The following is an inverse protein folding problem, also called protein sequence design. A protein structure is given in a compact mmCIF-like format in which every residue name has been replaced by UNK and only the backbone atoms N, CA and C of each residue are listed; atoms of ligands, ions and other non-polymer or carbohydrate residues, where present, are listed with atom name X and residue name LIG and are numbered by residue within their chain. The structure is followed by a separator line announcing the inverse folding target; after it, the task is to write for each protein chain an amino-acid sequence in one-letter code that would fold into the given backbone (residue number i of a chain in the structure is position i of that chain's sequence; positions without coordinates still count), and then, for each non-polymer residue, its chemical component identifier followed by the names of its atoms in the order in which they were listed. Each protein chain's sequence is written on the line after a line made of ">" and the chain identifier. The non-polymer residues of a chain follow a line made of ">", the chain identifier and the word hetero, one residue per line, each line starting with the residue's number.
data_IF_899344631560
#
_entry.id   IF_899344631560
#
_cell.length_a   1.000
_cell.length_b   1.000
_cell.length_c   1.000
_cell.angle_alpha   90.00
_cell.angle_beta   90.00
_cell.angle_gamma   90.00
#
_symmetry.space_group_name_H-M   'P 1'
#
loop_
_entity.id
_entity.type
_entity.pdbx_description
1 polymer ?
#
# COMPACT_ATOMS: atom_id res chain seq x y z
N UNK A 1 -7.49 -1.41 -12.22
CA UNK A 1 -6.52 -2.01 -11.21
C UNK A 1 -6.67 -3.37 -11.99
N UNK A 2 -5.22 -4.02 -12.20
CA UNK A 2 -5.22 -6.01 -12.45
C UNK A 2 -4.48 -6.53 -10.99
N UNK A 3 -5.22 -7.35 -10.52
CA UNK A 3 -4.30 -8.17 -9.67
C UNK A 3 -4.12 -9.85 -10.25
N UNK A 4 -2.64 -9.98 -9.87
CA UNK A 4 -2.35 -11.32 -9.88
C UNK A 4 -2.55 -12.53 -8.30
N UNK A 5 -3.71 -12.60 -8.22
CA UNK A 5 -4.28 -12.57 -7.31
C UNK A 5 -3.50 -14.20 -6.85
N UNK A 6 -3.25 -15.04 -7.57
CA UNK A 6 -2.30 -16.34 -7.16
C UNK A 6 -1.08 -16.03 -6.08
N UNK A 7 -0.18 -14.95 -7.15
CA UNK A 7 1.36 -14.68 -6.43
C UNK A 7 0.68 -14.08 -5.22
N UNK A 8 -0.32 -13.10 -5.14
CA UNK A 8 -0.42 -11.85 -3.93
C UNK A 8 -0.79 -13.02 -2.96
N UNK A 9 -1.63 -13.54 -3.26
CA UNK A 9 -2.40 -14.83 -1.87
C UNK A 9 -0.80 -15.66 -1.40
N UNK A 10 0.06 -16.42 -2.24
CA UNK A 10 1.14 -16.88 -1.94
C UNK A 10 2.31 -15.89 -0.81
N UNK A 11 2.48 -14.60 -1.91
CA UNK A 11 3.42 -13.88 -0.55
C UNK A 11 2.62 -13.25 0.87
N UNK A 12 1.07 -13.44 1.07
CA UNK A 12 1.04 -12.99 2.06
C UNK A 12 0.78 -14.18 3.35
N UNK A 13 1.19 -15.33 2.93
CA UNK A 13 1.60 -17.00 3.56
C UNK A 13 3.22 -16.00 4.29
N UNK A 14 3.64 -15.65 3.58
CA UNK A 14 5.22 -14.93 4.28
C UNK A 14 5.23 -13.69 5.31
N UNK A 15 4.14 -12.99 5.20
CA UNK A 15 3.53 -12.00 6.09
C UNK A 15 3.66 -12.54 7.29
N UNK A 16 3.91 -10.94 8.01
CA UNK A 16 3.12 -10.94 9.87
C UNK A 16 1.78 -11.25 9.24
N UNK A 17 0.73 -11.79 10.55
CA UNK A 17 -0.59 -11.94 10.48
C UNK A 17 -0.97 -10.70 11.34
N UNK A 18 -0.29 -10.14 11.88
CA UNK A 18 -0.62 -8.48 13.20
C UNK A 18 0.08 -7.97 12.67
N UNK A 19 -0.02 -6.88 13.09
CA UNK A 19 0.44 -5.28 12.47
C UNK A 19 0.94 -5.68 10.76
N UNK A 20 0.77 -5.80 10.31
CA UNK A 20 1.07 -5.74 8.69
C UNK A 20 0.31 -4.43 7.83
N UNK A 21 1.35 -3.47 7.39
CA UNK A 21 0.79 -2.23 6.53
C UNK A 21 2.24 -2.81 5.66
N UNK A 22 1.54 -3.03 4.38
CA UNK A 22 2.38 -3.71 2.99
C UNK A 22 1.92 -2.90 1.99
N UNK A 23 2.69 -2.54 0.88
CA UNK A 23 2.24 -1.75 -0.31
C UNK A 23 3.47 -0.95 -0.69
N UNK A 24 3.55 -0.39 -1.79
CA UNK A 24 4.78 0.35 -2.35
C UNK A 24 4.67 1.91 -1.07
N UNK A 25 6.00 1.65 -0.71
CA UNK A 25 6.20 2.48 0.68
C UNK A 25 7.12 3.86 0.35
N UNK A 26 7.21 4.76 0.34
CA UNK A 26 7.38 6.28 0.06
C UNK A 26 7.67 6.91 1.65
N UNK A 27 8.39 7.73 1.85
CA UNK A 27 8.73 8.65 2.92
C UNK A 27 9.09 10.07 2.77
N UNK A 28 8.04 10.61 2.28
CA UNK A 28 8.59 11.71 1.66
C UNK A 28 8.02 12.73 2.88
N UNK A 29 8.60 14.47 2.60
CA UNK A 29 8.54 15.48 3.15
C UNK A 29 7.69 16.03 2.70
N UNK A 30 6.33 16.66 3.62
CA UNK A 30 5.08 17.30 3.23
C UNK A 30 5.69 18.63 4.16
N UNK A 31 4.72 19.71 3.64
CA UNK A 31 4.81 21.40 4.30
C UNK A 31 4.13 21.28 5.37
N UNK A 32 3.05 20.72 5.50
CA UNK A 32 2.02 20.29 6.79
C UNK A 32 2.64 19.52 7.51
N UNK A 33 3.63 18.78 7.60
CA UNK A 33 4.21 17.90 8.81
C UNK A 33 5.89 18.01 8.94
N UNK A 34 6.00 17.77 10.36
CA UNK A 34 7.68 17.86 10.41
C UNK A 34 8.34 17.15 10.50
N UNK A 35 8.29 15.92 10.31
CA UNK A 35 8.93 14.94 9.98
C UNK A 35 8.35 13.98 8.57
N UNK A 36 9.17 13.46 7.71
CA UNK A 36 8.81 12.71 6.34
C UNK A 36 7.75 11.76 6.75
N UNK A 37 6.49 11.20 6.48
CA UNK A 37 5.53 10.56 6.53
C UNK A 37 5.62 9.19 5.74
N UNK A 38 6.07 7.89 6.58
CA UNK A 38 6.03 6.91 6.02
C UNK A 38 4.49 6.50 5.33
N UNK A 39 4.43 5.83 4.28
CA UNK A 39 2.95 5.50 3.70
C UNK A 39 3.20 4.38 2.56
N UNK A 40 2.07 3.65 2.04
CA UNK A 40 1.95 3.12 1.52
C UNK A 40 0.92 3.44 -0.28
N UNK A 41 1.66 3.54 -1.17
CA UNK A 41 0.62 4.23 -1.92
C UNK A 41 -0.79 3.92 -2.27
N UNK A 42 -1.35 4.79 -2.66
CA UNK A 42 -2.93 4.53 -3.30
C UNK A 42 -3.28 3.84 -4.05
N UNK A 43 -2.21 3.25 -5.28
CA UNK A 43 -2.27 2.06 -5.81
C UNK A 43 -2.86 0.36 -5.24
N UNK A 44 -2.73 0.02 -4.23
CA UNK A 44 -2.88 -1.21 -3.42
C UNK A 44 -1.95 -1.30 -2.00
N UNK A 45 -2.57 -1.47 -1.05
CA UNK A 45 -2.03 -2.08 -0.23
C UNK A 45 -2.73 -2.64 0.78
N UNK A 46 -1.80 -3.51 1.90
CA UNK A 46 -2.39 -4.34 2.61
C UNK A 46 -2.34 -4.00 3.88
N UNK A 47 -3.42 -3.96 4.72
CA UNK A 47 -3.40 -4.05 6.34
C UNK A 47 -3.92 -5.56 6.89
N UNK A 48 -3.45 -6.10 7.56
CA UNK A 48 -3.93 -6.81 8.79
C UNK A 48 -5.20 -6.47 9.40
N UNK A 49 -5.90 -7.78 10.26
CA UNK A 49 -6.92 -7.18 10.72
C UNK A 49 -6.88 -6.31 11.81
N UNK A 50 -6.25 -6.26 12.63
CA UNK A 50 -5.46 -5.62 13.66
C UNK A 50 -5.31 -4.34 13.60
N UNK A 51 -4.18 -3.73 12.01
CA UNK A 51 -3.90 -2.40 12.12
C UNK A 51 -5.10 -2.12 11.48
N UNK A 52 -5.91 -2.79 10.82
CA UNK A 52 -7.47 -1.85 10.47
C UNK A 52 -8.17 -1.43 11.08
N UNK A 53 -8.30 -2.51 12.08
CA UNK A 53 -9.38 -1.78 13.29
C UNK A 53 -8.80 -0.82 14.18
N UNK A 54 -7.47 -0.48 14.36
CA UNK A 54 -6.99 0.22 15.39
C UNK A 54 -7.06 1.64 14.36
N UNK A 55 -7.01 1.63 12.86
CA UNK A 55 -6.64 2.77 11.94
C UNK A 55 -8.60 3.18 12.62
N UNK A 56 -9.50 2.20 12.47
CA UNK A 56 -10.90 2.98 12.14
C UNK A 56 -11.56 2.94 13.74
N UNK A 57 -11.02 2.45 14.21
CA UNK A 57 -11.24 2.75 15.83
C UNK A 57 -10.45 4.22 16.72
N UNK A 58 -9.75 4.88 15.67
CA UNK A 58 -9.37 6.15 16.39
C UNK A 58 -10.40 7.23 16.31
N UNK A 59 -10.62 7.59 17.02
CA UNK A 59 -12.06 8.37 17.41
C UNK A 59 -11.77 9.99 17.06
N UNK A 60 -10.73 10.51 17.43
CA UNK A 60 -10.46 11.78 16.56
C UNK A 60 -10.67 11.84 15.09
N UNK A 61 -10.10 10.93 14.23
CA UNK A 61 -10.25 10.70 12.58
C UNK A 61 -11.61 10.13 12.51
N UNK A 62 -12.17 9.64 13.04
CA UNK A 62 -13.99 9.55 12.95
C UNK A 62 -14.58 10.51 13.24
N UNK A 63 -14.50 11.11 13.96
CA UNK A 63 -14.94 12.37 14.63
C UNK A 63 -14.84 13.70 13.73
N UNK A 64 -13.59 13.94 13.25
CA UNK A 64 -13.54 14.79 12.25
C UNK A 64 -14.32 14.39 10.59
N UNK A 65 -14.39 13.31 9.90
CA UNK A 65 -14.61 12.69 8.93
C UNK A 65 -15.93 12.80 8.90
N UNK A 66 -16.39 12.47 10.05
CA UNK A 66 -18.55 12.16 10.16
C UNK A 66 -18.52 13.64 9.60
N UNK A 67 -18.35 14.85 9.75
CA UNK A 67 -18.66 15.87 9.68
C UNK A 67 -18.64 16.55 8.47
N UNK A 68 -19.42 17.50 8.08
CA UNK A 68 -18.82 18.45 6.87
C UNK A 68 -17.91 18.86 6.85
N UNK A 69 -17.64 19.69 5.40
CA UNK A 69 -16.15 19.82 5.14
C UNK A 69 -16.08 21.27 5.91
N UNK A 70 -15.50 22.10 6.28
CA UNK A 70 -15.26 23.52 6.61
C UNK A 70 -14.22 23.67 6.68
N UNK A 71 -14.01 25.30 6.16
CA UNK A 71 -12.22 25.53 6.22
C UNK A 71 -11.94 26.13 7.37
N UNK A 72 -12.71 26.29 8.20
CA UNK A 72 -12.00 26.71 9.62
C UNK A 72 -11.77 25.58 10.54
N UNK A 73 -11.73 24.21 9.87
CA UNK A 73 -10.97 23.29 10.42
C UNK A 73 -9.90 22.63 9.43
N UNK A 74 -9.63 23.41 8.70
CA UNK A 74 -8.30 23.11 7.67
C UNK A 74 -7.02 22.76 7.93
N UNK A 75 -7.00 23.17 9.59
CA UNK A 75 -5.62 22.48 10.49
C UNK A 75 -5.76 21.47 10.57
N UNK A 76 -7.41 20.89 11.17
CA UNK A 76 -7.61 19.85 11.72
C UNK A 76 -7.39 18.63 10.24
N UNK A 77 -8.02 18.66 9.86
CA UNK A 77 -7.55 17.58 7.80
C UNK A 77 -5.97 17.72 7.84
N UNK A 78 -5.50 18.70 7.84
CA UNK A 78 -4.06 18.20 7.77
C UNK A 78 -3.35 17.92 8.91
N UNK A 79 -3.83 18.32 9.82
CA UNK A 79 -2.70 17.48 10.80
C UNK A 79 -2.92 15.67 11.12
N UNK A 80 -3.99 15.36 10.24
CA UNK A 80 -4.14 13.77 10.10
C UNK A 80 -4.07 13.37 8.54
N UNK A 81 -3.67 14.51 7.72
CA UNK A 81 -3.55 14.56 6.31
C UNK A 81 -4.94 13.67 5.43
N UNK A 82 -5.66 14.69 6.27
CA UNK A 82 -7.14 13.60 5.39
C UNK A 82 -7.61 14.15 4.00
N UNK A 83 -6.40 15.19 3.36
CA UNK A 83 -6.57 15.12 1.92
C UNK A 83 -6.02 14.71 0.70
N UNK A 84 -5.07 13.69 1.71
CA UNK A 84 -4.60 12.39 0.80
C UNK A 84 -4.98 11.22 1.61
N UNK A 85 -5.90 9.97 1.30
CA UNK A 85 -6.27 8.97 1.83
C UNK A 85 -5.44 7.60 2.04
N UNK A 86 -4.10 7.74 1.11
CA UNK A 86 -3.21 6.90 1.44
C UNK A 86 -2.64 7.31 2.32
N UNK A 87 -1.78 8.81 2.30
CA UNK A 87 -1.01 9.23 3.24
C UNK A 87 -1.64 9.51 4.57
N UNK A 88 -3.07 9.19 4.62
CA UNK A 88 -3.67 9.69 6.00
C UNK A 88 -3.53 8.12 6.64
N UNK A 89 -3.87 7.07 5.97
CA UNK A 89 -3.85 5.67 6.55
C UNK A 89 -2.42 5.63 7.29
N UNK A 90 -0.95 5.68 6.68
CA UNK A 90 0.61 5.64 7.21
C UNK A 90 0.54 6.45 8.27
N UNK A 91 0.44 8.17 8.18
CA UNK A 91 -0.10 9.12 9.36
C UNK A 91 -0.73 9.11 10.30
N UNK A 92 -1.99 8.45 10.22
CA UNK A 92 -2.54 8.07 11.51
C UNK A 92 -2.08 6.72 12.42
N UNK A 93 -1.78 5.48 11.21
CA UNK A 93 -1.08 4.39 12.00
C UNK A 93 -0.08 4.65 13.07
N UNK A 94 0.99 5.39 12.11
CA UNK A 94 2.67 5.78 12.63
C UNK A 94 2.42 6.53 13.52
N UNK A 95 1.75 7.62 13.31
CA UNK A 95 2.40 8.87 14.15
C UNK A 95 1.61 9.52 15.14
N UNK A 96 0.19 9.13 14.88
CA UNK A 96 -1.34 9.31 15.70
C UNK A 96 -1.35 8.13 16.86
N UNK A 97 -1.63 7.10 16.41
CA UNK A 97 -2.09 5.74 16.73
C UNK A 97 -1.12 5.41 17.49
N UNK A 98 0.48 5.38 16.73
CA UNK A 98 1.82 4.88 17.12
C UNK A 98 1.28 3.63 17.45
N UNK A 99 0.63 2.65 16.88
CA UNK A 99 0.37 1.13 16.56
C UNK A 99 1.62 0.15 17.09
N UNK A 100 1.33 -0.17 18.35
CA UNK A 100 2.26 -1.16 18.34
C UNK A 100 2.48 -2.42 17.70
N UNK A 101 3.84 -2.66 17.23
CA UNK A 101 3.72 -4.13 16.56
C UNK A 101 3.62 -3.69 14.93
N UNK A 102 3.48 -2.51 14.93
CA UNK A 102 3.54 -2.04 13.15
C UNK A 102 4.50 -2.44 12.16
N UNK A 103 4.67 -3.61 11.61
CA UNK A 103 5.55 -3.73 10.68
C UNK A 103 5.35 -3.51 9.01
N UNK A 104 6.44 -2.51 8.70
CA UNK A 104 5.80 -2.06 7.30
C UNK A 104 6.54 -2.70 6.74
N UNK A 105 6.06 -3.30 5.37
CA UNK A 105 6.64 -4.30 4.21
C UNK A 105 6.49 -3.35 2.59
N UNK A 106 7.94 -3.52 1.74
CA UNK A 106 7.41 -2.76 1.43
C UNK A 106 7.62 -3.94 -0.46
N UNK A 107 6.82 -4.01 -0.94
CA UNK A 107 6.41 -4.40 -2.15
C UNK A 107 7.29 -4.43 -3.27
N UNK A 108 7.92 -2.99 -3.05
CA UNK A 108 8.94 -2.96 -4.61
C UNK A 108 8.02 -2.49 -5.69
N UNK A 109 8.77 -2.22 -6.79
CA UNK A 109 8.26 -1.39 -8.32
C UNK A 109 7.91 -2.57 -9.11
N UNK A 110 9.11 -3.81 -8.85
CA UNK A 110 8.65 -4.58 -10.09
C UNK A 110 7.54 -5.74 -9.43
N UNK A 111 6.94 -5.36 -8.09
CA UNK A 111 5.60 -6.50 -7.95
C UNK A 111 4.24 -5.22 -8.19
N UNK A 112 4.72 -4.09 -7.81
CA UNK A 112 3.10 -2.89 -7.63
C UNK A 112 3.95 -1.78 -8.41
N UNK A 113 3.57 -1.67 -10.00
CA UNK A 113 3.66 -0.68 -11.04
C UNK A 113 2.46 -0.55 -11.78
N UNK A 114 2.73 0.84 -13.05
CA UNK A 114 1.71 0.80 -13.96
C UNK A 114 2.59 0.60 -14.82
N UNK A 115 1.92 1.03 -15.85
CA UNK A 115 2.67 0.89 -17.43
C UNK A 115 4.25 2.28 -17.49
N UNK A 116 4.88 1.79 -18.18
CA UNK A 116 6.08 1.87 -18.22
C UNK A 116 5.84 3.23 -19.41
N UNK A 117 7.16 3.89 -19.99
CA UNK A 117 6.96 4.83 -20.97
C UNK A 117 6.59 4.45 -22.29
N UNK A 118 7.26 3.10 -22.32
CA UNK A 118 6.72 2.60 -23.75
C UNK A 118 5.53 1.23 -23.50
N UNK A 119 4.90 1.94 -22.58
CA UNK A 119 3.61 1.00 -22.84
C UNK A 119 3.64 0.07 -21.31
N UNK A 120 2.27 -0.90 -21.03
CA UNK A 120 1.82 -1.35 -20.16
C UNK A 120 3.08 -2.74 -20.05
N UNK A 121 2.66 -3.36 -21.42
CA UNK A 121 3.34 -5.14 -21.42
C UNK A 121 5.18 -5.05 -21.09
N UNK A 122 5.87 -3.89 -21.79
CA UNK A 122 7.37 -3.66 -21.64
C UNK A 122 7.56 -4.49 -19.98
N UNK A 123 6.71 -3.49 -18.88
CA UNK A 123 7.47 -3.78 -17.71
C UNK A 123 6.58 -4.83 -17.05
N UNK A 124 5.64 -5.63 -17.50
CA UNK A 124 4.82 -6.86 -16.92
C UNK A 124 5.51 -8.04 -16.84
N UNK A 125 5.82 -8.65 -16.19
CA UNK A 125 6.70 -9.43 -15.72
C UNK A 125 6.09 -10.69 -14.69
N UNK A 126 6.82 -11.80 -14.66
CA UNK A 126 6.09 -13.53 -14.22
C UNK A 126 5.78 -12.82 -12.29
N UNK A 127 6.57 -11.73 -12.53
CA UNK A 127 6.67 -11.84 -10.41
C UNK A 127 5.85 -10.63 -10.55
N UNK A 128 5.07 -9.32 -11.19
CA UNK A 128 3.87 -8.77 -11.59
C UNK A 128 2.77 -9.39 -10.64
N UNK A 129 2.47 -8.55 -9.62
CA UNK A 129 1.44 -8.93 -8.52
C UNK A 129 0.28 -7.46 -8.59
N UNK A 130 0.72 -6.64 -8.84
CA UNK A 130 -0.71 -5.08 -8.90
C UNK A 130 -0.43 -4.66 -10.20
N UNK A 131 -1.12 -4.11 -11.41
CA UNK A 131 -1.04 -3.37 -12.06
C UNK A 131 -2.00 -2.65 -12.18
N UNK A 132 -1.40 -1.24 -12.06
CA UNK A 132 -2.44 -0.27 -11.96
C UNK A 132 -2.13 0.90 -12.86
N UNK A 133 -3.28 1.73 -13.13
CA UNK A 133 -3.39 2.79 -14.17
C UNK A 133 -3.79 1.93 -15.51
N UNK A 134 -3.98 0.93 -15.20
CA UNK A 134 -4.53 -0.12 -16.87
C UNK A 134 -5.72 0.62 -17.82
N UNK A 135 -6.60 -0.08 -18.81
CA UNK A 135 -7.91 0.34 -19.42
C UNK A 135 -8.07 -0.80 -18.99
N UNK A 136 -10.01 -0.91 -19.59
CA UNK A 136 -10.67 -1.91 -19.35
C UNK A 136 -9.74 -3.04 -20.53
N UNK A 137 -9.58 -2.83 -21.53
CA UNK A 137 -8.93 -3.75 -22.61
C UNK A 137 -7.71 -4.13 -22.55
N UNK A 138 -6.49 -3.56 -21.50
CA UNK A 138 -5.71 -3.98 -20.69
C UNK A 138 -6.43 -5.11 -19.89
N UNK A 139 -7.39 -5.42 -19.05
CA UNK A 139 -7.65 -6.22 -17.94
C UNK A 139 -7.58 -7.96 -18.63
N UNK A 140 -8.54 -7.87 -19.81
CA UNK A 140 -8.56 -9.17 -20.31
C UNK A 140 -6.80 -9.63 -20.84
N UNK A 141 -6.24 -8.43 -21.32
CA UNK A 141 -5.35 -8.60 -22.12
C UNK A 141 -3.82 -9.27 -21.18
N UNK A 142 -4.38 -8.85 -19.74
CA UNK A 142 -3.26 -8.88 -18.51
C UNK A 142 -3.59 -10.38 -18.05
N UNK A 143 -4.82 -10.68 -17.96
CA UNK A 143 -5.46 -11.98 -17.65
C UNK A 143 -4.70 -13.26 -18.66
N UNK A 144 -4.90 -12.80 -19.92
CA UNK A 144 -4.03 -13.58 -20.59
C UNK A 144 -2.44 -13.90 -21.10
N UNK A 145 -2.30 -13.13 -20.70
CA UNK A 145 -0.90 -12.87 -20.15
C UNK A 145 -0.46 -13.69 -19.26
N UNK A 146 -0.40 -13.53 -17.90
CA UNK A 146 -0.23 -14.38 -16.64
C UNK A 146 -0.60 -16.09 -17.24
N UNK A 147 -1.68 -16.25 -18.14
CA UNK A 147 -2.06 -17.73 -18.20
C UNK A 147 -0.88 -18.32 -18.97
N UNK A 148 -0.16 -17.31 -20.23
CA UNK A 148 0.09 -17.88 -21.05
C UNK A 148 2.08 -17.71 -20.82
N UNK A 149 2.54 -16.73 -19.63
CA UNK A 149 3.52 -15.95 -19.18
C UNK A 149 4.27 -16.61 -17.84
N UNK A 150 3.33 -17.01 -17.19
CA UNK A 150 2.75 -16.92 -15.35
C UNK A 150 3.68 -17.63 -14.88
N UNK A 151 4.53 -17.66 -13.95
CA UNK A 151 5.30 -18.70 -13.47
C UNK A 151 4.19 -19.71 -12.00
N UNK A 152 4.21 -20.92 -12.25
CA UNK A 152 4.06 -21.46 -10.62
C UNK A 152 3.97 -20.08 -9.20
N UNK A 153 2.97 -19.78 -8.51
CA UNK A 153 3.15 -19.15 -7.51
C UNK A 153 3.95 -19.39 -6.45
N UNK A 154 5.09 -19.01 -5.91
CA UNK A 154 5.84 -19.38 -4.80
C UNK A 154 5.88 -17.72 -4.12
N UNK A 155 6.23 -18.57 -2.40
CA UNK A 155 6.49 -16.70 -1.90
C UNK A 155 7.60 -16.59 -1.66
N UNK A 156 7.71 -15.16 -2.47
CA UNK A 156 8.09 -13.94 -2.82
C UNK A 156 9.63 -13.73 -1.25
N UNK A 157 10.83 -13.69 -1.37
CA UNK A 157 11.65 -13.55 -0.57
C UNK A 157 11.29 -12.06 0.54
N UNK A 158 11.62 -12.43 1.42
CA UNK A 158 11.58 -10.86 2.47
C UNK A 158 13.06 -10.49 3.02
N UNK A 159 13.36 -9.34 2.69
CA UNK A 159 14.56 -9.12 3.14
C UNK A 159 14.29 -7.84 4.20
N UNK A 160 15.00 -8.39 5.63
CA UNK A 160 14.39 -7.31 6.67
C UNK A 160 15.38 -6.44 7.02
N UNK A 161 14.58 -5.37 7.06
CA UNK A 161 16.21 -4.26 7.42
C UNK A 161 15.82 -4.21 8.72
N UNK A 162 15.00 -4.49 9.30
CA UNK A 162 14.93 -3.99 10.78
C UNK A 162 13.87 -5.33 11.33
N UNK A 163 13.23 -5.30 12.61
CA UNK A 163 12.20 -5.89 13.40
C UNK A 163 11.06 -5.32 13.09
N UNK A 164 10.62 -4.44 12.59
CA UNK A 164 9.42 -3.68 12.11
C UNK A 164 9.21 -3.18 10.47
N UNK A 165 10.63 -3.26 9.88
CA UNK A 165 11.00 -2.94 8.09
C UNK A 165 11.40 -3.94 7.52
N UNK A 166 10.61 -4.77 6.01
CA UNK A 166 10.95 -5.19 5.19
C UNK A 166 10.78 -4.91 3.83
N UNK A 167 11.15 -5.72 3.02
CA UNK A 167 10.97 -5.65 1.54
C UNK A 167 10.95 -6.22 0.93
N UNK A 168 9.65 -7.53 0.12
CA UNK A 168 9.79 -7.89 -0.88
C UNK A 168 10.98 -7.99 -1.62
N UNK A 169 11.74 -9.23 -2.00
CA UNK A 169 12.94 -9.22 -3.15
C UNK A 169 11.94 -8.99 -4.25
N UNK A 170 12.92 -8.31 -5.25
CA UNK A 170 12.65 -8.68 -6.61
C UNK A 170 14.12 -9.15 -7.13
#
# INVERSE_FOLDING_TARGET
>A
MFMHVPQYLTDLRVMPRQGLYMGLIYSPFFFWTVDAIVFATGACFTLSKDAAQALVSYKPLAALLSQLYSIWRIMQYLSVSAHHEDVKVGHVLIRKIKFKGLTTVNVGKCKLHGPGTDGLFTVVTPKSVVVFHIREEDYQRLWKWFEDHGAPPAPSELHWFSKTSAALVC
#
